data_IF_244512720606
#
_entry.id   IF_244512720606
#
_cell.length_a   1.000
_cell.length_b   1.000
_cell.length_c   1.000
_cell.angle_alpha   90.00
_cell.angle_beta   90.00
_cell.angle_gamma   90.00
#
_symmetry.space_group_name_H-M   'P 1'
#
loop_
_entity.id
_entity.type
_entity.pdbx_description
1 polymer ?
#
# COMPACT_ATOMS: atom_id res chain seq x y z
N UNK A 1 5.87 2.20 9.51
CA UNK A 1 4.15 1.33 9.66
C UNK A 1 3.05 1.34 8.77
N UNK A 2 3.04 2.44 8.45
CA UNK A 2 1.86 2.62 7.56
C UNK A 2 2.09 2.32 5.74
N UNK A 3 3.25 1.90 5.27
CA UNK A 3 3.87 2.13 4.64
C UNK A 3 3.80 0.44 4.33
N UNK A 4 4.55 -0.33 5.26
CA UNK A 4 4.14 -2.03 5.45
C UNK A 4 2.65 -2.30 5.37
N UNK A 5 2.23 -2.30 5.93
CA UNK A 5 0.19 -2.67 5.56
C UNK A 5 -0.02 -1.78 4.36
N UNK A 6 0.58 -1.02 3.42
CA UNK A 6 0.26 -0.69 2.49
C UNK A 6 0.80 -1.41 1.31
N UNK A 7 1.65 -1.63 1.07
CA UNK A 7 3.13 -2.57 -0.02
C UNK A 7 3.21 -3.96 0.43
N UNK A 8 3.44 -4.33 1.74
CA UNK A 8 3.80 -5.54 1.51
C UNK A 8 3.22 -6.56 2.61
N UNK A 9 2.91 -6.06 3.69
CA UNK A 9 2.45 -6.91 4.42
C UNK A 9 1.14 -7.51 4.74
N UNK A 10 0.78 -9.07 4.47
CA UNK A 10 -0.32 -9.65 4.05
C UNK A 10 -0.04 -11.00 4.96
N UNK A 11 -1.38 -11.50 5.54
CA UNK A 11 -1.10 -12.85 6.21
C UNK A 11 -1.97 -13.65 5.22
N UNK A 12 -1.62 -15.13 4.54
CA UNK A 12 -2.03 -15.30 3.66
C UNK A 12 -2.34 -16.99 4.83
N UNK A 13 -3.27 -17.58 3.88
CA UNK A 13 -3.75 -18.42 4.34
C UNK A 13 -4.63 -19.54 3.51
N UNK A 14 -4.58 -21.10 3.42
CA UNK A 14 -4.60 -22.08 2.61
C UNK A 14 -5.58 -23.15 3.49
N UNK A 15 -6.51 -23.47 3.04
CA UNK A 15 -7.22 -24.57 3.87
C UNK A 15 -7.35 -24.53 5.13
N UNK A 16 -7.86 -23.41 5.73
CA UNK A 16 -7.54 -23.35 7.34
C UNK A 16 -6.13 -23.15 8.04
N UNK A 17 -5.15 -23.21 7.52
CA UNK A 17 -3.68 -22.91 7.72
C UNK A 17 -3.07 -21.93 7.34
N UNK A 18 -2.35 -21.14 8.56
CA UNK A 18 -1.77 -19.65 8.37
C UNK A 18 -0.38 -20.55 7.63
N UNK A 19 -0.23 -19.88 6.37
CA UNK A 19 1.13 -19.96 5.69
C UNK A 19 2.45 -19.11 5.91
N UNK A 20 1.72 -17.57 6.39
CA UNK A 20 3.09 -16.94 6.93
C UNK A 20 2.91 -17.18 8.53
N UNK A 21 4.11 -18.16 8.59
CA UNK A 21 4.45 -18.29 10.12
C UNK A 21 5.21 -17.42 10.73
N UNK A 22 6.29 -16.89 9.99
CA UNK A 22 7.21 -16.52 10.72
C UNK A 22 7.96 -15.17 9.25
N UNK A 23 8.77 -14.31 10.50
CA UNK A 23 9.57 -13.22 8.97
C UNK A 23 10.30 -13.75 8.04
N UNK A 24 10.85 -15.26 7.94
CA UNK A 24 10.94 -15.55 6.49
C UNK A 24 9.62 -15.20 5.16
N UNK A 25 8.49 -15.77 5.90
CA UNK A 25 7.20 -15.37 4.85
C UNK A 25 6.73 -14.11 5.07
N UNK A 26 6.39 -13.60 5.97
CA UNK A 26 5.85 -12.19 6.35
C UNK A 26 7.07 -11.13 6.42
N UNK A 27 6.22 -10.44 5.17
CA UNK A 27 7.70 -9.16 4.84
C UNK A 27 7.30 -8.05 5.05
N UNK A 28 7.74 -7.53 6.50
CA UNK A 28 8.27 -6.41 6.73
C UNK A 28 8.52 -5.17 5.87
N UNK A 29 8.56 -3.96 5.93
CA UNK A 29 9.45 -2.96 4.71
C UNK A 29 11.10 -3.06 5.50
N UNK A 30 11.66 -3.15 4.98
CA UNK A 30 13.47 -3.07 4.52
C UNK A 30 13.50 -1.37 5.08
N UNK A 31 14.96 -1.20 6.05
CA UNK A 31 15.12 0.09 6.41
C UNK A 31 15.59 1.10 4.77
N UNK A 32 16.00 -0.44 3.90
CA UNK A 32 15.94 0.18 2.68
C UNK A 32 15.40 0.72 1.68
N UNK A 33 14.28 0.63 2.00
CA UNK A 33 13.13 0.60 1.08
C UNK A 33 12.52 2.02 1.74
N UNK A 34 12.56 3.09 3.38
CA UNK A 34 12.22 4.08 3.78
C UNK A 34 12.63 5.23 2.30
N UNK A 35 11.75 6.00 1.69
CA UNK A 35 11.78 7.41 1.49
C UNK A 35 12.11 8.30 1.94
N UNK A 36 12.75 9.52 1.36
CA UNK A 36 13.04 10.50 1.84
C UNK A 36 11.50 11.27 2.61
N UNK A 37 12.04 11.26 4.12
CA UNK A 37 10.82 11.84 5.00
C UNK A 37 11.27 13.23 5.25
N UNK A 38 9.83 14.32 5.17
CA UNK A 38 10.53 15.69 5.03
C UNK A 38 9.79 15.50 6.46
N UNK A 39 9.80 16.10 7.50
CA UNK A 39 9.26 16.43 8.86
C UNK A 39 8.64 18.15 9.03
N UNK A 40 7.52 18.55 8.82
CA UNK A 40 7.37 19.71 9.52
C UNK A 40 6.19 19.95 10.54
N UNK A 41 6.76 20.25 11.68
CA UNK A 41 6.15 20.57 12.97
C UNK A 41 5.59 21.90 12.65
N UNK A 42 4.02 21.62 13.06
CA UNK A 42 3.36 23.34 13.73
C UNK A 42 3.41 23.37 14.62
N UNK A 43 3.41 24.45 15.01
CA UNK A 43 3.57 24.87 16.58
C UNK A 43 2.03 25.79 16.52
N UNK A 44 1.36 25.03 17.63
CA UNK A 44 0.22 25.91 18.05
C UNK A 44 0.05 25.57 19.32
N UNK A 45 0.47 26.74 20.06
CA UNK A 45 0.25 26.47 22.11
C UNK A 45 -1.18 26.60 22.41
N UNK A 46 -2.03 26.83 21.30
CA UNK A 46 -3.59 27.40 21.95
C UNK A 46 -4.08 25.93 21.82
N UNK A 47 -3.58 25.06 21.04
CA UNK A 47 -4.41 23.02 21.28
C UNK A 47 -3.52 22.51 22.06
N UNK A 48 -4.19 22.20 23.11
CA UNK A 48 -3.65 21.00 23.91
C UNK A 48 -3.11 19.68 23.29
N UNK A 49 -2.70 19.47 23.70
CA UNK A 49 -1.57 18.18 23.04
C UNK A 49 -2.62 16.75 23.07
N UNK A 50 -2.62 16.02 22.22
CA UNK A 50 -3.26 14.68 21.78
C UNK A 50 -2.83 13.84 21.26
N UNK A 51 -3.21 12.45 21.54
CA UNK A 51 -2.42 11.48 20.75
C UNK A 51 -2.19 11.37 19.11
N UNK A 52 -1.85 10.72 18.43
CA UNK A 52 -1.92 10.57 16.88
C UNK A 52 -1.58 9.39 16.30
N UNK A 53 -2.09 8.35 17.05
CA UNK A 53 -1.64 7.25 16.68
C UNK A 53 -2.48 6.38 15.68
N UNK A 54 -3.81 7.00 14.85
CA UNK A 54 -4.42 6.07 13.89
C UNK A 54 -4.16 6.94 12.65
N UNK A 55 -4.54 8.23 13.05
CA UNK A 55 -4.33 9.40 11.80
C UNK A 55 -3.18 9.19 10.48
N UNK A 56 -2.04 9.01 10.90
CA UNK A 56 -1.19 8.43 9.94
C UNK A 56 -0.66 7.50 9.21
N UNK A 57 -2.07 6.58 9.75
CA UNK A 57 -1.51 4.91 9.33
C UNK A 57 -3.37 4.68 8.45
N UNK A 58 -4.29 5.99 8.56
CA UNK A 58 -5.63 5.44 8.08
C UNK A 58 -5.48 6.15 6.39
N UNK A 59 -4.59 7.10 6.50
CA UNK A 59 -3.99 8.07 5.16
C UNK A 59 -3.51 7.17 4.04
N UNK A 60 -2.35 6.52 4.69
CA UNK A 60 -1.44 5.75 3.66
C UNK A 60 -1.81 5.04 2.52
N UNK A 61 -2.95 4.43 3.03
CA UNK A 61 -3.51 3.71 1.62
C UNK A 61 -3.74 4.38 0.59
N UNK A 62 -4.55 5.51 1.24
CA UNK A 62 -5.12 6.38 -0.24
C UNK A 62 -3.77 6.65 -0.45
N UNK A 63 -2.61 7.44 0.06
CA UNK A 63 -1.34 8.18 -0.86
C UNK A 63 -1.02 7.53 -1.11
N UNK A 64 -0.22 6.13 -0.90
CA UNK A 64 -0.20 5.23 -2.21
C UNK A 64 -1.06 4.94 -3.41
N UNK A 65 -2.15 4.63 -3.55
CA UNK A 65 -2.95 4.38 -4.23
C UNK A 65 -2.72 5.28 -5.24
N UNK A 66 -2.92 6.72 -4.66
CA UNK A 66 -2.74 8.03 -5.35
C UNK A 66 -1.52 8.03 -6.56
N UNK A 67 -0.29 7.95 -5.66
CA UNK A 67 0.86 7.60 -6.20
C UNK A 67 0.95 6.97 -7.43
N UNK A 68 0.85 5.68 -7.45
CA UNK A 68 0.63 4.38 -8.09
C UNK A 68 -0.06 5.34 -9.31
N UNK A 69 -1.33 5.56 -9.05
CA UNK A 69 -2.01 6.21 -10.32
C UNK A 69 -1.28 6.90 -10.61
N UNK A 70 -0.62 7.91 -10.25
CA UNK A 70 -0.07 9.49 -10.94
C UNK A 70 1.29 8.35 -11.83
N UNK A 71 1.62 7.57 -11.13
CA UNK A 71 2.74 7.35 -12.24
C UNK A 71 2.60 5.56 -12.82
N UNK A 72 1.69 5.36 -13.35
CA UNK A 72 1.04 4.12 -14.22
C UNK A 72 -0.12 4.32 -14.35
N UNK A 73 -1.14 5.40 -14.28
CA UNK A 73 -2.32 5.45 -14.80
C UNK A 73 -3.19 4.10 -14.38
N UNK A 74 -2.59 3.37 -13.44
CA UNK A 74 -3.59 2.49 -13.23
C UNK A 74 -4.09 2.42 -11.35
N UNK A 75 -5.55 2.58 -11.41
CA UNK A 75 -5.92 2.28 -9.96
C UNK A 75 -5.95 1.42 -9.10
N UNK A 76 -5.20 1.11 -8.24
CA UNK A 76 -5.59 -0.07 -7.20
C UNK A 76 -6.26 0.06 -6.04
N UNK A 77 -7.06 -0.85 -5.44
CA UNK A 77 -7.78 -0.93 -4.65
C UNK A 77 -7.85 -2.02 -3.39
N UNK A 78 -6.91 -2.73 -3.75
CA UNK A 78 -6.78 -3.74 -2.82
C UNK A 78 -5.36 -3.43 -1.91
N UNK A 79 -5.12 -3.69 -0.79
CA UNK A 79 -3.66 -3.83 0.13
C UNK A 79 -3.33 -5.43 0.33
N UNK A 80 -2.21 -5.87 0.38
CA UNK A 80 -1.22 -4.76 0.34
C UNK A 80 -0.92 -4.34 -1.20
N UNK A 81 -0.47 -2.97 -1.75
CA UNK A 81 -0.36 -2.54 -3.31
C UNK A 81 0.74 -3.10 -4.04
N UNK A 82 0.63 -4.89 -4.10
CA UNK A 82 2.04 -5.10 -4.53
C UNK A 82 2.77 -5.49 -6.02
N UNK A 83 3.55 -5.32 -6.49
CA UNK A 83 4.02 -5.10 -8.17
C UNK A 83 2.74 -6.16 -8.67
N UNK A 84 2.56 -7.36 -8.23
CA UNK A 84 1.93 -8.45 -8.79
C UNK A 84 0.73 -7.85 -8.98
N UNK A 85 -0.03 -7.48 -7.94
CA UNK A 85 -1.50 -7.05 -8.46
C UNK A 85 -1.37 -5.58 -9.20
N UNK A 86 -0.24 -5.20 -9.48
CA UNK A 86 -0.26 -3.83 -10.51
C UNK A 86 -0.36 -4.40 -11.66
N UNK A 87 0.60 -5.69 -11.57
CA UNK A 87 0.53 -6.28 -13.65
C UNK A 87 -0.60 -7.07 -13.48
N UNK A 88 -1.30 -7.55 -12.86
CA UNK A 88 -2.74 -8.16 -12.97
C UNK A 88 -3.59 -6.98 -13.60
N UNK A 89 -4.05 -5.72 -13.32
CA UNK A 89 -4.52 -5.23 -14.03
C UNK A 89 -4.41 -4.11 -14.82
N UNK A 90 -3.06 -4.07 -15.32
CA UNK A 90 -2.36 -4.05 -17.21
C UNK A 90 -2.76 -5.46 -18.07
N UNK A 91 -2.55 -6.64 -17.46
CA UNK A 91 -2.85 -7.75 -18.11
C UNK A 91 -4.59 -7.87 -18.52
N UNK A 92 -5.44 -7.79 -17.70
CA UNK A 92 -6.62 -7.17 -18.11
C UNK A 92 -7.14 -5.86 -18.80
N UNK A 93 -6.93 -5.21 -18.83
CA UNK A 93 -6.89 -3.66 -19.96
C UNK A 93 -6.84 -4.35 -20.68
N UNK A 94 -5.36 -4.73 -21.13
CA UNK A 94 -4.81 -5.43 -22.63
C UNK A 94 -5.79 -6.41 -23.21
N UNK A 95 -6.17 -7.39 -22.61
CA UNK A 95 -7.52 -8.61 -23.35
C UNK A 95 -8.22 -7.95 -23.33
N UNK A 96 -8.80 -6.91 -23.11
CA UNK A 96 -10.34 -5.75 -23.17
C UNK A 96 -10.38 -5.18 -24.20
N UNK A 97 -8.86 -4.56 -24.76
CA UNK A 97 -9.03 -3.77 -25.47
C UNK A 97 -9.42 -4.45 -27.00
N UNK A 98 -9.02 -5.83 -26.57
CA UNK A 98 -9.10 -6.59 -28.23
C UNK A 98 -10.50 -6.98 -28.74
N UNK A 99 -11.06 -7.31 -27.36
CA UNK A 99 -12.64 -7.89 -27.76
C UNK A 99 -13.87 -6.95 -27.97
N UNK A 100 -13.62 -5.07 -28.77
CA UNK A 100 -14.61 -4.41 -29.06
C UNK A 100 -14.06 -3.88 -30.83
N UNK A 101 -13.25 -5.04 -31.20
CA UNK A 101 -12.85 -4.69 -32.62
C UNK A 101 -13.87 -5.52 -33.22
N UNK A 102 -14.72 -5.41 -33.50
CA UNK A 102 -15.62 -5.96 -35.16
C UNK A 102 -17.26 -5.29 -35.11
#
# INVERSE_FOLDING_TARGET
>A
MGLGYSLTEEVRFKDGAVLDRNFDTYQIPRFSWLPKIETILIDNPETPASGCGEPPIVTMGAVLANAIFDATGKRLRQLPMTPERLRRLTLVTTTGSEARGD
#
